data_IF_600708245910
#
_entry.id   IF_600708245910
#
_cell.length_a   1.000
_cell.length_b   1.000
_cell.length_c   1.000
_cell.angle_alpha   90.00
_cell.angle_beta   90.00
_cell.angle_gamma   90.00
#
_symmetry.space_group_name_H-M   'P 1'
#
loop_
_entity.id
_entity.type
_entity.pdbx_description
1 polymer ?
#
# COMPACT_ATOMS: atom_id res chain seq x y z
N UNK A 1 -6.56 -0.77 -10.83
CA UNK A 1 -7.24 -0.79 -9.59
C UNK A 1 -8.88 -0.76 -9.75
N UNK A 2 -10.19 -0.94 -8.85
CA UNK A 2 -11.14 -0.94 -9.28
C UNK A 2 -11.36 0.75 -9.28
N UNK A 3 -10.77 1.70 -8.24
CA UNK A 3 -10.67 2.88 -8.35
C UNK A 3 -10.58 3.96 -9.32
N UNK A 4 -10.31 3.06 -10.88
CA UNK A 4 -9.69 3.41 -11.79
C UNK A 4 -7.94 3.81 -11.64
N UNK A 5 -7.45 3.88 -10.60
CA UNK A 5 -5.98 4.21 -10.21
C UNK A 5 -5.25 2.99 -10.67
N UNK A 6 -4.15 3.20 -11.46
CA UNK A 6 -2.81 2.44 -11.66
C UNK A 6 -2.18 2.40 -10.86
N UNK A 7 -1.50 1.02 -10.15
CA UNK A 7 -0.22 1.05 -9.35
C UNK A 7 0.82 0.15 -9.98
N UNK A 8 2.00 0.16 -9.89
CA UNK A 8 2.75 -0.45 -9.77
C UNK A 8 2.53 -1.13 -8.59
N UNK A 9 2.89 -2.85 -8.05
CA UNK A 9 3.34 -3.01 -7.03
C UNK A 9 4.81 -3.52 -6.85
N UNK A 10 5.50 -2.82 -5.77
CA UNK A 10 6.98 -3.06 -5.69
C UNK A 10 7.30 -3.86 -4.20
N UNK A 11 8.27 -4.80 -4.54
CA UNK A 11 8.68 -5.87 -3.30
C UNK A 11 9.85 -5.31 -2.84
N UNK A 12 9.75 -4.56 -1.73
CA UNK A 12 11.47 -4.66 -1.05
C UNK A 12 11.98 -5.78 -0.24
N UNK A 13 12.99 -6.05 -1.61
CA UNK A 13 14.30 -6.98 -0.69
C UNK A 13 14.76 -6.95 0.51
N UNK A 14 15.37 -6.01 0.48
CA UNK A 14 15.49 -5.98 2.09
C UNK A 14 14.80 -6.02 3.43
N UNK A 15 13.52 -5.67 2.94
CA UNK A 15 12.75 -5.39 4.67
C UNK A 15 11.83 -6.39 4.25
N UNK A 16 11.73 -7.16 3.00
CA UNK A 16 10.63 -7.98 2.53
C UNK A 16 9.70 -7.82 2.45
N UNK A 17 8.81 -6.28 2.36
CA UNK A 17 7.65 -6.39 2.38
C UNK A 17 7.22 -5.37 0.87
N UNK A 18 5.78 -5.46 1.01
CA UNK A 18 5.35 -5.04 -0.67
C UNK A 18 4.83 -3.12 -0.25
N UNK A 19 4.68 -2.45 -1.11
CA UNK A 19 4.02 -1.67 -1.46
C UNK A 19 3.66 -0.70 -2.47
N UNK A 20 2.83 0.15 -2.76
CA UNK A 20 2.12 0.58 -3.55
C UNK A 20 2.49 1.66 -3.89
N UNK A 21 2.69 1.91 -5.70
CA UNK A 21 3.54 2.60 -6.78
C UNK A 21 2.53 3.78 -7.15
N UNK A 22 1.95 4.71 -7.41
CA UNK A 22 0.80 5.08 -8.32
C UNK A 22 1.78 5.65 -10.19
N UNK A 23 1.07 5.14 -10.79
CA UNK A 23 1.75 4.86 -12.10
C UNK A 23 0.68 5.86 -12.65
N UNK A 24 1.50 7.14 -13.28
CA UNK A 24 1.22 8.14 -13.98
C UNK A 24 0.68 7.52 -15.41
N UNK A 25 -0.07 8.04 -16.56
CA UNK A 25 0.14 7.45 -17.59
C UNK A 25 -1.39 8.74 -18.23
N UNK A 26 -0.29 8.79 -19.56
CA UNK A 26 -2.13 9.60 -20.40
C UNK A 26 -3.08 9.05 -20.26
N UNK A 27 -3.77 9.36 -19.74
CA UNK A 27 -5.14 8.99 -19.05
C UNK A 27 -5.65 8.33 -17.57
N UNK A 28 -4.28 8.52 -16.93
CA UNK A 28 -4.63 7.95 -15.15
C UNK A 28 -4.21 8.71 -14.43
N UNK A 29 -4.21 9.97 -14.52
CA UNK A 29 -3.28 11.32 -13.21
C UNK A 29 -4.02 11.42 -12.35
N UNK A 30 -3.69 11.71 -11.58
CA UNK A 30 -4.75 11.89 -10.06
C UNK A 30 -4.70 13.38 -9.67
N UNK A 31 -5.75 14.05 -9.42
CA UNK A 31 -6.13 15.44 -9.16
C UNK A 31 -5.34 15.60 -7.46
N UNK A 32 -3.69 15.69 -7.17
CA UNK A 32 -3.19 15.72 -6.30
C UNK A 32 -3.35 16.96 -5.58
N UNK A 33 -3.71 16.95 -4.65
CA UNK A 33 -3.77 18.60 -3.32
C UNK A 33 -2.41 18.06 -2.22
N UNK A 34 -1.81 18.85 -2.24
CA UNK A 34 -0.60 19.17 -1.20
C UNK A 34 -1.13 19.25 -0.32
N UNK A 35 -0.86 18.32 1.10
CA UNK A 35 -1.40 18.70 2.53
C UNK A 35 0.38 19.32 3.39
N UNK A 36 1.15 18.99 3.16
CA UNK A 36 2.95 19.31 3.64
C UNK A 36 3.91 18.57 2.48
N UNK A 37 4.98 19.49 2.88
CA UNK A 37 5.90 19.11 1.76
C UNK A 37 6.20 17.53 0.94
N UNK A 38 5.48 17.04 1.47
CA UNK A 38 5.82 15.50 0.97
C UNK A 38 4.69 14.69 1.12
N UNK A 39 3.79 15.14 1.72
CA UNK A 39 2.75 14.30 2.04
C UNK A 39 1.64 14.64 0.51
N UNK A 40 0.75 14.32 -0.13
CA UNK A 40 -0.06 14.96 -1.10
C UNK A 40 -1.39 13.62 -1.07
N UNK A 41 -2.43 14.14 -1.51
CA UNK A 41 -3.60 13.52 -1.46
C UNK A 41 -4.57 13.81 -2.61
N UNK A 42 -5.17 12.58 -3.30
CA UNK A 42 -5.88 12.75 -4.73
C UNK A 42 -7.94 13.10 -4.04
N UNK A 43 -7.82 14.30 -4.41
CA UNK A 43 -8.89 14.85 -4.21
C UNK A 43 -10.59 14.53 -4.93
N UNK A 44 -9.75 13.15 -5.26
CA UNK A 44 -11.36 12.09 -6.22
C UNK A 44 -11.48 10.58 -5.25
N UNK A 45 -10.10 10.24 -4.89
CA UNK A 45 -10.04 9.37 -4.46
C UNK A 45 -9.76 8.68 -2.62
N UNK A 46 -9.30 9.87 -2.24
CA UNK A 46 -9.04 10.09 -0.69
C UNK A 46 -7.17 9.31 -0.70
N UNK A 47 -7.12 9.04 -1.62
CA UNK A 47 -5.56 8.02 -1.51
C UNK A 47 -4.39 9.10 -1.09
N UNK A 48 -3.40 8.73 -0.08
CA UNK A 48 -2.55 9.74 -0.19
C UNK A 48 -1.34 9.16 -0.45
N UNK A 49 -0.43 10.33 -0.85
CA UNK A 49 0.82 9.71 -1.32
C UNK A 49 1.95 10.50 -0.91
N UNK A 50 3.31 9.60 -0.61
CA UNK A 50 4.61 10.09 -0.34
C UNK A 50 5.07 10.24 -1.08
N UNK A 51 6.26 11.69 -1.45
CA UNK A 51 6.56 11.62 -2.66
C UNK A 51 7.82 10.80 -2.72
N UNK A 52 8.76 10.10 -3.29
CA UNK A 52 10.09 9.85 -3.26
C UNK A 52 10.94 10.67 -3.26
N UNK A 53 11.67 10.38 -2.54
CA UNK A 53 13.29 11.58 -2.13
C UNK A 53 13.92 10.84 -3.32
N UNK A 54 14.11 9.34 -3.36
CA UNK A 54 14.97 8.71 -4.41
C UNK A 54 14.85 8.75 -6.03
N UNK A 55 13.46 9.54 -6.61
CA UNK A 55 13.21 9.15 -8.08
C UNK A 55 11.41 9.70 -8.10
N UNK A 56 10.96 10.25 -9.30
CA UNK A 56 9.67 10.96 -9.76
C UNK A 56 9.10 9.97 -9.32
N UNK A 57 8.63 9.17 -8.62
CA UNK A 57 7.74 8.86 -7.95
C UNK A 57 6.70 8.53 -6.78
N UNK A 58 5.09 8.37 -6.98
CA UNK A 58 4.50 8.66 -5.45
C UNK A 58 4.27 7.53 -4.77
N UNK A 59 4.25 7.40 -3.20
CA UNK A 59 3.92 6.03 -2.91
C UNK A 59 2.82 6.59 -2.11
N UNK A 60 1.82 4.98 -2.16
CA UNK A 60 0.64 5.17 -1.25
C UNK A 60 0.98 5.11 -0.08
N UNK A 61 0.57 6.18 1.15
CA UNK A 61 0.61 5.79 2.27
C UNK A 61 -0.31 5.58 3.11
N UNK A 62 -1.27 6.14 2.47
CA UNK A 62 -2.70 6.12 2.64
C UNK A 62 -4.37 6.12 2.34
N UNK A 63 -4.99 5.17 3.13
CA UNK A 63 -6.57 5.39 2.08
C UNK A 63 -7.45 5.91 3.22
N UNK A 64 -8.08 6.46 2.44
CA UNK A 64 -9.65 6.81 3.79
C UNK A 64 -10.28 6.08 4.16
N UNK A 65 -10.39 5.81 5.33
CA UNK A 65 -10.62 4.76 6.36
C UNK A 65 -12.66 4.91 5.92
N UNK A 66 -13.35 6.14 6.04
CA UNK A 66 -14.84 5.94 5.74
C UNK A 66 -15.23 5.10 4.18
N UNK A 67 -14.27 5.44 3.00
CA UNK A 67 -14.32 4.56 2.09
C UNK A 67 -14.13 3.08 2.23
N UNK A 68 -12.66 2.71 3.30
CA UNK A 68 -12.89 1.10 4.00
C UNK A 68 -14.08 0.70 4.25
N UNK A 69 -14.65 1.76 5.03
CA UNK A 69 -15.63 1.29 6.06
C UNK A 69 -16.93 1.00 5.29
N UNK A 70 -17.14 1.49 4.22
CA UNK A 70 -18.41 1.64 3.58
C UNK A 70 -18.22 0.95 2.10
N UNK A 71 -16.73 0.16 2.20
CA UNK A 71 -16.33 -0.80 0.89
C UNK A 71 -16.70 -0.10 -0.78
N UNK A 72 -16.41 0.79 -0.81
CA UNK A 72 -16.66 1.93 -2.01
C UNK A 72 -15.80 1.21 -2.89
N UNK A 73 -15.74 1.51 -3.86
CA UNK A 73 -14.48 1.67 -5.19
C UNK A 73 -13.27 2.22 -5.04
N UNK A 74 -13.22 3.28 -3.53
CA UNK A 74 -11.63 3.74 -2.80
C UNK A 74 -10.89 3.05 -1.63
N UNK A 75 -11.62 2.09 -1.29
CA UNK A 75 -11.10 1.15 -0.31
C UNK A 75 -9.79 0.70 -0.44
N UNK A 76 -9.00 0.85 -1.47
CA UNK A 76 -7.46 0.72 -1.57
C UNK A 76 -7.49 -0.46 -2.88
N UNK A 77 -6.14 -0.50 -3.41
CA UNK A 77 -5.59 -1.53 -4.31
C UNK A 77 -5.76 -3.01 -3.36
N UNK A 78 -5.60 -3.60 -2.59
CA UNK A 78 -5.42 -4.60 -1.64
C UNK A 78 -5.66 -5.61 -2.20
N UNK A 79 -6.52 -6.27 -3.02
CA UNK A 79 -6.65 -7.20 -3.07
C UNK A 79 -6.32 -7.75 -5.28
N UNK A 80 -5.98 -6.34 -5.82
CA UNK A 80 -5.59 -6.27 -7.41
C UNK A 80 -4.28 -6.73 -7.87
N UNK A 81 -4.40 -7.95 -7.29
CA UNK A 81 -2.89 -8.52 -8.04
C UNK A 81 -2.83 -8.70 -9.64
N UNK A 82 -1.59 -8.95 -9.91
CA UNK A 82 -0.86 -9.22 -11.23
C UNK A 82 -1.49 -10.46 -11.55
N UNK A 83 -2.39 -11.32 -12.27
CA UNK A 83 -3.06 -12.41 -12.33
C UNK A 83 -2.70 -12.27 -13.69
N UNK A 84 -2.66 -11.78 -13.91
CA UNK A 84 -2.33 -11.88 -15.92
C UNK A 84 -0.55 -12.07 -16.36
N UNK A 85 -0.17 -11.62 -14.88
CA UNK A 85 1.46 -11.77 -15.24
C UNK A 85 1.62 -12.95 -14.61
N UNK A 86 1.38 -13.68 -13.86
CA UNK A 86 0.96 -14.75 -12.94
C UNK A 86 0.79 -16.18 -13.71
N UNK A 87 -0.17 -15.53 -14.71
CA UNK A 87 -0.65 -16.87 -15.73
C UNK A 87 0.32 -16.97 -16.57
N UNK A 88 0.95 -15.86 -17.34
CA UNK A 88 1.70 -15.73 -18.25
C UNK A 88 3.06 -16.83 -17.89
N UNK A 89 3.11 -16.90 -16.73
CA UNK A 89 4.80 -17.42 -15.89
C UNK A 89 5.90 -16.14 -16.01
N UNK A 90 4.92 -15.06 -16.12
CA UNK A 90 6.53 -14.01 -15.77
C UNK A 90 6.68 -13.79 -14.35
N UNK A 91 5.68 -13.83 -13.50
CA UNK A 91 5.73 -13.44 -12.48
C UNK A 91 5.60 -14.70 -11.24
N UNK A 92 6.63 -14.81 -10.53
CA UNK A 92 5.76 -15.92 -9.06
C UNK A 92 5.97 -14.62 -7.90
N UNK A 93 4.12 -14.65 -7.88
CA UNK A 93 4.05 -13.62 -6.65
C UNK A 93 4.29 -14.51 -5.07
N UNK A 94 3.81 -15.90 -5.32
CA UNK A 94 3.23 -16.68 -4.10
C UNK A 94 4.86 -16.85 -3.44
N UNK A 95 5.98 -16.78 -4.24
CA UNK A 95 7.21 -16.73 -3.71
C UNK A 95 7.53 -15.22 -2.88
N UNK A 96 7.12 -14.09 -3.38
CA UNK A 96 7.50 -13.08 -2.52
C UNK A 96 6.77 -13.20 -1.78
N UNK A 97 5.19 -13.32 -1.82
CA UNK A 97 4.05 -13.55 -0.26
C UNK A 97 4.66 -14.66 0.73
N UNK A 98 4.65 -15.55 0.16
CA UNK A 98 5.58 -16.43 1.55
C UNK A 98 7.33 -16.06 2.17
N UNK A 99 7.79 -14.85 1.15
CA UNK A 99 8.92 -14.44 1.97
C UNK A 99 8.77 -13.52 2.83
N UNK A 100 7.71 -12.70 2.30
CA UNK A 100 6.90 -11.44 3.18
C UNK A 100 6.18 -11.95 4.74
N UNK A 101 5.08 -13.38 4.44
CA UNK A 101 4.30 -13.71 5.23
C UNK A 101 4.14 -15.27 5.45
N UNK A 102 5.46 -15.60 6.03
CA UNK A 102 5.98 -17.47 6.01
C UNK A 102 4.90 -17.63 6.87
N UNK A 103 3.81 -17.16 7.89
CA UNK A 103 2.93 -18.14 8.06
C UNK A 103 2.00 -18.96 6.99
N UNK A 104 1.90 -17.90 5.92
CA UNK A 104 1.21 -18.69 4.74
C UNK A 104 1.30 -19.67 3.96
N UNK A 105 2.78 -20.06 4.64
CA UNK A 105 3.83 -21.23 4.02
C UNK A 105 2.23 -22.35 3.91
N UNK A 106 1.82 -23.08 2.43
CA UNK A 106 0.88 -24.74 2.18
C UNK A 106 -0.70 -23.87 2.60
N UNK A 107 -0.87 -22.64 2.51
CA UNK A 107 -2.17 -22.03 2.83
C UNK A 107 -2.79 -21.13 1.64
N UNK A 108 -1.71 -20.83 1.07
CA UNK A 108 -2.31 -20.32 -0.27
C UNK A 108 -1.56 -20.96 -1.95
N UNK A 109 -2.42 -20.35 -2.69
CA UNK A 109 -1.84 -20.85 -4.08
C UNK A 109 -1.55 -20.18 -4.46
N UNK A 110 -0.53 -20.55 -5.47
CA UNK A 110 0.16 -19.08 -6.69
C UNK A 110 -0.77 -18.01 -7.03
N UNK A 111 -1.64 -17.78 -7.03
CA UNK A 111 -2.31 -16.30 -6.99
C UNK A 111 -2.05 -15.79 -5.74
N UNK A 112 -2.43 -16.41 -4.66
CA UNK A 112 -2.47 -15.64 -3.20
C UNK A 112 -4.29 -16.20 -2.41
N UNK A 113 -4.68 -17.06 -3.30
CA UNK A 113 -6.08 -17.48 -2.94
C UNK A 113 -6.10 -18.40 -1.74
N UNK A 114 -6.59 -18.64 -0.54
CA UNK A 114 -6.20 -19.50 0.59
C UNK A 114 -7.04 -20.63 -0.10
N UNK A 115 -6.47 -21.76 0.30
CA UNK A 115 -6.86 -23.10 -0.03
C UNK A 115 -7.90 -23.42 0.87
N UNK A 116 -8.30 -23.20 1.87
CA UNK A 116 -9.50 -23.69 2.69
C UNK A 116 -10.73 -22.69 2.59
N UNK A 117 -10.37 -21.49 1.65
CA UNK A 117 -11.07 -20.44 1.46
C UNK A 117 -10.82 -19.82 0.17
N UNK A 118 -11.15 -20.39 -1.31
CA UNK A 118 -10.79 -20.00 -2.05
C UNK A 118 -11.08 -18.97 -3.05
N UNK A 119 -12.21 -17.64 -2.01
CA UNK A 119 -12.89 -16.78 -2.55
C UNK A 119 -12.25 -15.67 -1.69
N UNK A 120 -11.49 -16.11 -0.84
CA UNK A 120 -10.25 -15.20 -0.17
C UNK A 120 -9.24 -15.11 -0.63
N UNK A 121 -8.60 -13.99 -0.54
CA UNK A 121 -7.22 -13.46 -1.00
C UNK A 121 -6.41 -12.69 0.12
N UNK A 122 -5.18 -12.95 -0.03
CA UNK A 122 -4.02 -12.27 0.80
C UNK A 122 -4.23 -10.62 0.72
N UNK A 123 -4.92 -10.12 1.16
CA UNK A 123 -4.57 -8.28 1.32
C UNK A 123 -3.50 -7.61 1.17
N UNK A 124 -2.70 -7.15 0.29
CA UNK A 124 -1.82 -6.37 0.34
C UNK A 124 -1.85 -5.03 1.09
N UNK A 125 -2.67 -4.96 2.29
CA UNK A 125 -2.96 -3.47 2.76
C UNK A 125 -1.60 -2.78 3.04
N UNK A 126 -0.54 -2.12 2.19
CA UNK A 126 0.59 -1.61 2.73
C UNK A 126 0.30 -0.37 2.58
N UNK A 127 -0.68 0.29 3.49
CA UNK A 127 -0.60 1.68 3.59
C UNK A 127 -1.58 2.05 5.02
N UNK A 128 -1.96 2.92 5.41
CA UNK A 128 -2.53 3.09 6.51
C UNK A 128 -3.92 3.76 6.28
N UNK A 129 -4.79 2.96 7.08
CA UNK A 129 -6.42 3.63 7.25
C UNK A 129 -6.54 5.30 8.09
N UNK A 130 -6.69 6.01 7.07
CA UNK A 130 -6.62 7.08 8.11
C UNK A 130 -7.65 8.01 8.40
N UNK A 131 -8.27 8.75 9.14
CA UNK A 131 -9.66 9.01 9.48
C UNK A 131 -9.78 10.37 9.41
N UNK A 132 -8.61 11.15 9.29
CA UNK A 132 -8.51 13.02 9.01
C UNK A 132 -7.29 13.28 8.54
N UNK A 133 -6.71 14.55 8.06
CA UNK A 133 -5.77 14.87 7.08
C UNK A 133 -4.57 14.87 8.16
N UNK A 134 -4.96 15.47 9.34
CA UNK A 134 -3.91 15.78 10.54
C UNK A 134 -3.70 14.91 10.95
N UNK A 135 -4.27 14.15 11.48
CA UNK A 135 -3.52 12.55 12.06
C UNK A 135 -2.41 11.86 11.05
N UNK A 136 -2.91 11.66 10.16
CA UNK A 136 -2.51 11.22 8.96
C UNK A 136 -1.05 12.15 8.61
N UNK A 137 -1.08 13.39 8.42
CA UNK A 137 -0.05 14.13 8.42
C UNK A 137 1.39 14.21 9.45
N UNK A 138 0.43 14.50 10.81
CA UNK A 138 1.20 13.68 12.40
C UNK A 138 2.00 12.32 12.10
N UNK A 139 1.22 11.34 11.77
CA UNK A 139 1.62 9.97 11.71
C UNK A 139 2.84 9.75 10.48
N UNK A 140 2.81 10.48 8.99
CA UNK A 140 3.69 10.51 8.16
C UNK A 140 5.11 10.89 8.84
N UNK A 141 4.92 12.65 9.36
CA UNK A 141 6.02 13.56 10.21
C UNK A 141 7.06 12.49 11.30
N UNK A 142 5.92 11.89 11.91
CA UNK A 142 6.33 10.84 13.06
C UNK A 142 7.17 9.68 12.75
N UNK A 143 7.11 8.94 11.22
CA UNK A 143 7.52 8.14 11.01
C UNK A 143 9.05 8.47 10.10
N UNK A 144 8.98 9.77 9.55
CA UNK A 144 10.08 10.58 9.20
C UNK A 144 11.05 10.52 9.94
N UNK A 145 11.02 11.01 11.40
CA UNK A 145 11.88 10.88 12.60
C UNK A 145 11.93 9.95 12.92
N UNK A 146 11.63 9.34 13.04
CA UNK A 146 12.05 7.74 13.37
C UNK A 146 12.38 7.03 12.61
N UNK A 147 12.98 7.07 11.87
CA UNK A 147 13.83 6.05 10.63
C UNK A 147 15.11 6.82 10.17
N UNK A 148 16.13 6.30 9.91
CA UNK A 148 17.49 6.85 9.57
C UNK A 148 17.34 7.17 7.87
N UNK A 149 16.97 6.54 7.50
CA UNK A 149 16.59 5.99 5.75
C UNK A 149 15.24 6.34 5.34
N UNK A 150 15.17 6.80 3.81
CA UNK A 150 14.26 6.95 3.40
C UNK A 150 13.34 5.40 2.65
N UNK A 151 14.57 4.56 2.72
CA UNK A 151 13.95 2.78 2.59
C UNK A 151 12.85 2.44 3.40
N UNK A 152 13.91 2.24 4.71
CA UNK A 152 13.09 2.37 6.43
C UNK A 152 11.97 3.06 6.74
N UNK A 153 11.90 4.70 6.19
CA UNK A 153 10.55 4.93 6.25
C UNK A 153 9.35 4.69 5.50
N UNK A 154 9.72 4.42 3.73
CA UNK A 154 8.56 3.80 3.56
C UNK A 154 8.04 2.58 3.88
N UNK A 155 8.71 1.45 4.36
CA UNK A 155 9.18 0.15 5.55
C UNK A 155 7.90 0.33 6.38
N UNK A 156 8.40 1.45 7.39
CA UNK A 156 7.49 1.55 8.48
C UNK A 156 6.26 1.86 8.16
N UNK A 157 6.49 3.14 7.03
CA UNK A 157 5.19 3.86 6.82
C UNK A 157 3.62 3.06 6.22
N UNK A 158 4.02 2.40 5.87
CA UNK A 158 3.31 1.08 4.52
C UNK A 158 3.26 -0.08 5.33
N UNK A 159 3.44 -0.65 6.90
CA UNK A 159 3.43 -1.60 7.28
C UNK A 159 1.20 -1.50 7.11
N UNK A 160 1.07 -2.92 7.13
CA UNK A 160 -0.42 -3.19 7.68
C UNK A 160 -0.91 -2.86 8.91
N UNK A 161 -0.85 -1.61 8.91
CA UNK A 161 -1.77 -0.42 10.56
C UNK A 161 -2.56 0.51 10.11
N UNK A 162 -3.15 1.04 11.25
CA UNK A 162 -3.51 2.37 11.60
C UNK A 162 -3.02 3.22 11.78
N UNK A 163 -2.79 4.52 11.72
CA UNK A 163 -2.17 5.76 12.08
C UNK A 163 -2.15 5.90 13.46
N UNK A 164 -2.86 5.26 14.31
CA UNK A 164 -2.90 4.91 15.85
C UNK A 164 -2.08 3.87 16.57
N UNK A 165 -2.00 3.16 15.60
CA UNK A 165 -1.56 1.77 15.58
C UNK A 165 0.13 2.01 15.66
N UNK A 166 1.00 3.14 15.14
CA UNK A 166 1.99 3.70 14.79
C UNK A 166 2.40 4.72 15.79
N UNK A 167 1.63 4.97 16.56
CA UNK A 167 1.85 5.77 17.70
C UNK A 167 1.94 5.42 19.18
N UNK A 168 1.10 4.16 19.49
CA UNK A 168 2.04 3.07 20.62
C UNK A 168 2.61 1.75 19.69
N UNK A 169 3.69 1.53 19.87
CA UNK A 169 4.81 0.61 19.02
C UNK A 169 4.25 -0.64 20.07
N UNK A 170 3.85 -0.43 21.19
CA UNK A 170 3.03 -1.47 22.25
C UNK A 170 2.35 -2.44 22.37
N UNK A 171 1.52 -1.86 21.31
CA UNK A 171 0.53 -2.80 20.91
C UNK A 171 0.23 -3.42 19.60
#
# INVERSE_FOLDING_TARGET
DESGVWFDLLYDTLHRHFFWVLRESEGASEPLCQVTDDLWVSSRTGFAYVADSLGPRMILCGVYRPNIQKNTWYDGPFDQLPDNQIYLGQLDLRTFLLDAYPELTGRIDRYGHFLDDPESRVALASYLSYGDLDSLAWAVESCRFSTSSFPEFIYYLTQDRSPEQLLDPAK
#
